data_IF_768060250282
#
_entry.id   IF_768060250282
#
_cell.length_a   1.000
_cell.length_b   1.000
_cell.length_c   1.000
_cell.angle_alpha   90.00
_cell.angle_beta   90.00
_cell.angle_gamma   90.00
#
_symmetry.space_group_name_H-M   'P 1'
#
loop_
_entity.id
_entity.type
_entity.pdbx_description
1 polymer ?
#
# COMPACT_ATOMS: atom_id res chain seq x y z
N UNK A 1 5.87 17.57 -12.02
CA UNK A 1 5.06 18.61 -11.79
C UNK A 1 4.94 19.65 -13.27
N UNK A 2 3.67 20.00 -14.06
CA UNK A 2 3.60 20.35 -15.19
C UNK A 2 2.77 21.97 -14.57
N UNK A 3 3.71 23.03 -14.18
CA UNK A 3 3.33 23.92 -14.07
C UNK A 3 1.54 24.48 -14.81
N UNK A 4 0.83 24.61 -14.16
CA UNK A 4 -0.28 25.23 -14.98
C UNK A 4 -1.00 24.03 -15.67
N UNK A 5 -0.68 22.71 -14.98
CA UNK A 5 -1.38 21.44 -16.04
C UNK A 5 -1.59 20.63 -14.90
N UNK A 6 -0.27 20.33 -14.26
CA UNK A 6 -0.53 19.25 -12.56
C UNK A 6 0.73 19.84 -11.94
N UNK A 7 0.00 19.86 -10.56
CA UNK A 7 1.30 19.74 -9.98
C UNK A 7 0.55 18.65 -8.42
N UNK A 8 1.92 18.04 -7.89
CA UNK A 8 1.44 17.14 -7.19
C UNK A 8 1.28 17.80 -5.61
N UNK A 9 0.83 17.14 -4.44
CA UNK A 9 0.71 17.29 -3.72
C UNK A 9 1.86 18.04 -2.51
N UNK A 10 3.32 17.32 -3.00
CA UNK A 10 4.36 17.80 -1.71
C UNK A 10 5.02 17.74 -3.29
N UNK A 11 5.23 18.96 -3.37
CA UNK A 11 6.21 19.41 -4.92
C UNK A 11 7.62 19.83 -4.55
N UNK A 12 7.87 19.63 -3.46
CA UNK A 12 9.28 20.67 -2.99
C UNK A 12 9.62 19.24 -1.99
N UNK A 13 9.10 18.07 -2.08
CA UNK A 13 9.92 17.08 -1.42
C UNK A 13 10.78 16.51 -2.07
N UNK A 14 11.92 16.02 -1.15
CA UNK A 14 12.90 14.69 -2.16
C UNK A 14 12.19 13.77 -2.20
N UNK A 15 12.27 12.72 -3.47
CA UNK A 15 11.84 11.61 -3.54
C UNK A 15 12.84 10.36 -3.71
N UNK A 16 12.97 9.27 -3.26
CA UNK A 16 13.75 8.44 -3.30
C UNK A 16 12.26 6.77 -4.01
N UNK A 17 13.34 6.84 -5.34
CA UNK A 17 11.76 5.54 -6.10
C UNK A 17 12.29 4.57 -6.31
N UNK A 18 11.86 3.60 -5.06
CA UNK A 18 12.29 2.31 -5.65
C UNK A 18 11.28 1.42 -6.04
N UNK A 19 11.54 0.21 -6.85
CA UNK A 19 11.15 -0.35 -7.52
C UNK A 19 11.34 -1.99 -6.62
N UNK A 20 10.17 -2.63 -6.75
CA UNK A 20 10.22 -4.54 -5.20
C UNK A 20 9.26 -5.00 -6.41
N UNK A 21 8.94 -4.70 -7.28
CA UNK A 21 7.88 -5.91 -7.88
C UNK A 21 8.34 -6.19 -9.18
N UNK A 22 8.23 -7.62 -9.65
CA UNK A 22 8.18 -7.87 -10.73
C UNK A 22 7.12 -8.19 -11.51
N UNK A 23 5.97 -7.01 -12.06
CA UNK A 23 4.88 -7.29 -12.97
C UNK A 23 4.55 -8.96 -13.60
N UNK A 24 5.87 -9.73 -13.74
CA UNK A 24 5.12 -10.77 -14.69
C UNK A 24 4.88 -12.29 -13.67
N UNK A 25 4.93 -11.99 -12.24
CA UNK A 25 4.78 -13.13 -11.35
C UNK A 25 4.73 -12.51 -10.35
N UNK A 26 4.06 -13.25 -9.03
CA UNK A 26 4.07 -12.47 -7.78
C UNK A 26 4.30 -13.83 -6.61
N UNK A 27 5.46 -13.47 -6.48
CA UNK A 27 6.27 -14.87 -5.49
C UNK A 27 6.29 -14.29 -3.95
N UNK A 28 6.20 -15.09 -3.13
CA UNK A 28 6.95 -14.75 -1.44
C UNK A 28 8.51 -13.61 -1.45
N UNK A 29 9.28 -13.86 -2.45
CA UNK A 29 10.32 -13.36 -2.26
C UNK A 29 10.18 -11.73 -2.74
N UNK A 30 8.98 -11.24 -3.58
CA UNK A 30 8.51 -9.73 -3.43
C UNK A 30 8.60 -9.11 -2.07
N UNK A 31 8.12 -9.98 -0.76
CA UNK A 31 8.05 -9.42 0.38
C UNK A 31 9.26 -9.22 1.12
N UNK A 32 10.56 -9.77 0.32
CA UNK A 32 12.32 -10.10 0.84
C UNK A 32 12.27 -8.53 -0.08
N UNK A 33 11.84 -8.12 -1.38
CA UNK A 33 12.33 -7.04 -1.71
C UNK A 33 11.92 -5.74 -1.22
N UNK A 34 10.36 -6.11 -0.83
CA UNK A 34 9.70 -4.95 -0.27
C UNK A 34 10.79 -4.61 1.50
N UNK A 35 10.90 -5.51 1.99
CA UNK A 35 11.68 -5.29 3.10
C UNK A 35 12.91 -4.49 2.96
N UNK A 36 13.54 -4.83 2.02
CA UNK A 36 14.88 -4.50 1.74
C UNK A 36 14.78 -3.10 1.00
N UNK A 37 13.82 -2.91 0.15
CA UNK A 37 13.48 -1.17 0.19
C UNK A 37 13.05 -0.45 1.19
N UNK A 38 12.36 -0.79 2.56
CA UNK A 38 12.02 -0.41 3.64
C UNK A 38 13.41 -0.43 4.33
N UNK A 39 14.46 -1.43 4.60
CA UNK A 39 15.90 -0.76 5.41
C UNK A 39 16.45 0.30 4.21
N UNK A 40 16.74 0.04 3.24
CA UNK A 40 17.40 0.60 2.63
C UNK A 40 16.66 2.41 2.54
N UNK A 41 15.43 2.63 2.69
CA UNK A 41 14.71 3.56 3.14
C UNK A 41 15.18 4.35 4.76
N UNK A 42 15.28 3.47 5.57
CA UNK A 42 15.56 3.77 6.81
C UNK A 42 17.08 4.11 6.44
N UNK A 43 18.18 3.77 5.89
CA UNK A 43 19.52 3.76 6.07
C UNK A 43 19.81 4.86 5.41
N UNK A 44 18.98 5.40 4.43
CA UNK A 44 19.23 6.79 3.86
C UNK A 44 18.30 8.22 4.81
N UNK A 45 17.15 8.06 5.55
CA UNK A 45 16.87 8.49 6.70
C UNK A 45 15.65 9.07 6.09
N UNK A 46 14.89 8.66 5.41
CA UNK A 46 13.92 8.92 4.50
C UNK A 46 12.78 9.14 6.27
N UNK A 47 11.52 10.28 5.90
CA UNK A 47 10.60 10.83 6.55
C UNK A 47 9.43 9.97 6.71
N UNK A 48 9.21 9.53 5.31
CA UNK A 48 7.44 8.86 4.99
C UNK A 48 7.71 8.13 4.01
N UNK A 49 7.51 6.61 4.32
CA UNK A 49 7.34 5.69 3.16
C UNK A 49 5.59 5.50 2.74
N UNK A 50 5.63 5.69 1.39
CA UNK A 50 4.38 5.79 1.03
C UNK A 50 4.49 3.93 0.15
N UNK A 51 3.57 3.35 -0.26
CA UNK A 51 3.70 1.94 -0.38
C UNK A 51 2.47 1.35 -1.30
N UNK A 52 2.13 1.78 -2.37
CA UNK A 52 1.02 1.34 -3.29
C UNK A 52 0.65 -0.02 -3.28
N UNK A 53 1.84 -0.78 -2.84
CA UNK A 53 1.83 -2.74 -3.10
C UNK A 53 1.05 -3.39 -1.98
N UNK A 54 0.66 -4.29 -2.33
CA UNK A 54 -0.36 -5.29 -1.20
C UNK A 54 -0.30 -6.60 -2.16
N UNK A 55 0.18 -7.47 -0.71
CA UNK A 55 0.37 -9.31 -0.93
C UNK A 55 -0.92 -9.73 0.25
N UNK A 56 -1.37 -10.71 -0.51
CA UNK A 56 -2.29 -11.57 0.15
C UNK A 56 -2.43 -13.38 -0.92
N UNK A 57 -2.19 -13.26 -2.10
CA UNK A 57 -1.70 -14.47 -2.53
C UNK A 57 -0.62 -14.52 -3.63
N UNK A 58 -0.31 -15.37 -3.45
CA UNK A 58 1.13 -15.93 -4.12
C UNK A 58 0.91 -16.91 -5.81
N UNK A 59 1.69 -16.81 -6.60
CA UNK A 59 1.84 -17.62 -7.77
C UNK A 59 2.61 -19.04 -7.71
N UNK A 60 1.99 -19.48 -6.39
CA UNK A 60 2.19 -20.71 -5.58
C UNK A 60 1.27 -22.08 -5.10
N UNK A 61 1.80 -23.23 -5.31
CA UNK A 61 0.59 -23.92 -5.16
C UNK A 61 0.17 -24.25 -3.80
N UNK A 62 0.59 -23.30 -2.93
CA UNK A 62 0.49 -22.95 -0.89
C UNK A 62 -0.28 -21.76 -1.21
N UNK A 63 -1.29 -21.97 -0.69
CA UNK A 63 -1.61 -20.49 0.14
C UNK A 63 -0.69 -20.10 1.00
N UNK A 64 -0.11 -19.08 1.21
CA UNK A 64 0.86 -18.31 2.15
C UNK A 64 0.45 -18.19 3.03
N UNK A 65 -0.69 -17.06 2.96
CA UNK A 65 -1.53 -16.29 3.58
C UNK A 65 -3.44 -16.82 4.08
N UNK A 66 -3.91 -16.61 5.41
CA UNK A 66 -5.40 -16.09 5.26
C UNK A 66 -5.90 -15.12 5.54
N UNK A 67 -6.65 -14.71 5.96
CA UNK A 67 -7.90 -13.90 6.57
C UNK A 67 -7.22 -13.92 7.96
N UNK A 68 -6.83 -14.99 8.32
CA UNK A 68 -6.32 -15.03 10.26
C UNK A 68 -4.68 -14.47 10.32
N UNK A 69 -4.06 -14.57 8.77
CA UNK A 69 -3.23 -13.69 9.22
C UNK A 69 -2.54 -12.24 9.09
N UNK A 70 -4.16 -11.93 9.05
CA UNK A 70 -4.10 -10.48 8.89
C UNK A 70 -3.90 -9.99 10.45
N UNK A 71 -3.33 -9.94 11.20
CA UNK A 71 -2.67 -10.12 12.31
C UNK A 71 -1.62 -8.64 13.10
N UNK A 72 -0.93 -8.15 12.02
CA UNK A 72 0.30 -7.05 12.36
C UNK A 72 1.72 -7.68 12.32
N UNK A 73 1.20 -9.16 12.53
CA UNK A 73 2.84 -10.16 13.55
C UNK A 73 2.71 -11.18 12.38
N UNK A 74 1.92 -11.57 11.80
CA UNK A 74 2.39 -12.43 10.58
C UNK A 74 2.64 -12.85 9.23
N UNK A 75 2.40 -11.67 8.83
CA UNK A 75 3.35 -11.70 7.49
C UNK A 75 4.90 -11.01 7.76
N UNK A 76 5.63 -11.33 6.84
CA UNK A 76 6.47 -10.04 7.14
C UNK A 76 7.38 -8.75 6.69
N UNK A 77 6.19 -8.78 5.69
CA UNK A 77 6.01 -7.50 5.31
C UNK A 77 5.61 -6.36 6.56
N UNK A 78 4.27 -7.25 7.28
CA UNK A 78 3.78 -6.35 8.40
C UNK A 78 4.68 -5.81 9.48
N UNK A 79 5.77 -7.37 9.82
CA UNK A 79 6.39 -6.91 10.82
C UNK A 79 7.60 -6.19 10.86
N UNK A 80 7.85 -5.67 9.68
CA UNK A 80 8.80 -5.24 8.71
C UNK A 80 8.29 -3.29 8.76
N UNK A 81 6.76 -2.98 8.40
CA UNK A 81 6.15 -1.83 8.51
C UNK A 81 6.02 -1.18 9.86
N UNK A 82 5.70 -2.29 10.70
CA UNK A 82 5.65 -1.86 12.33
C UNK A 82 7.01 -1.47 12.70
N UNK A 83 8.19 -2.31 12.37
CA UNK A 83 9.34 -1.59 12.97
C UNK A 83 10.19 -0.33 12.33
N UNK A 84 9.44 -0.27 10.68
CA UNK A 84 9.97 0.63 10.64
C UNK A 84 9.03 2.50 11.15
N UNK A 85 7.84 1.92 11.38
CA UNK A 85 7.01 3.04 12.22
C UNK A 85 8.10 3.05 13.58
N UNK A 86 8.25 2.12 14.36
CA UNK A 86 9.01 2.18 15.35
C UNK A 86 10.04 3.11 15.39
N UNK A 87 11.03 3.31 13.93
CA UNK A 87 12.07 3.69 14.10
C UNK A 87 12.01 5.41 13.65
N UNK A 88 10.32 5.74 13.65
CA UNK A 88 10.22 6.67 13.67
C UNK A 88 9.89 7.33 12.07
N UNK A 89 9.67 6.32 11.31
CA UNK A 89 9.21 6.60 9.74
C UNK A 89 8.08 6.55 9.68
N UNK A 90 7.29 7.39 8.87
CA UNK A 90 6.04 7.62 8.45
C UNK A 90 5.30 6.82 7.80
N UNK A 91 5.07 5.19 8.08
CA UNK A 91 4.51 4.65 6.80
C UNK A 91 2.84 4.91 6.26
N UNK A 92 2.83 4.81 5.07
CA UNK A 92 1.46 5.22 4.59
C UNK A 92 1.57 3.67 3.55
N UNK A 93 0.35 2.78 3.35
CA UNK A 93 0.14 1.38 2.86
C UNK A 93 -1.58 1.76 2.08
N UNK A 94 -1.55 1.16 0.91
CA UNK A 94 -2.98 0.89 0.76
C UNK A 94 -3.58 -0.29 1.34
N UNK A 95 -4.97 -0.01 1.35
CA UNK A 95 -5.70 -1.32 1.85
C UNK A 95 -5.74 -2.15 0.98
N UNK A 96 -5.26 -1.86 -0.21
CA UNK A 96 -5.47 -2.90 -1.39
C UNK A 96 -6.78 -2.66 -2.54
N UNK A 97 -7.14 -3.15 -3.64
CA UNK A 97 -8.16 -3.23 -4.04
C UNK A 97 -8.75 -4.44 -4.23
N UNK A 98 -9.24 -5.53 -3.35
CA UNK A 98 -9.84 -6.56 -2.91
C UNK A 98 -10.84 -6.41 -2.56
N UNK A 99 -12.21 -5.34 -2.47
CA UNK A 99 -13.27 -5.34 -1.50
C UNK A 99 -14.18 -5.80 -2.68
N UNK A 100 -14.09 -6.19 -3.78
CA UNK A 100 -15.09 -7.06 -5.07
C UNK A 100 -14.42 -8.40 -4.67
N UNK A 101 -13.52 -8.44 -4.24
CA UNK A 101 -12.94 -10.32 -4.82
C UNK A 101 -13.71 -10.97 -3.72
N UNK A 102 -12.91 -12.15 -3.88
CA UNK A 102 -13.33 -13.25 -2.74
C UNK A 102 -13.04 -13.36 -1.16
N UNK A 103 -11.18 -12.17 -1.43
CA UNK A 103 -10.46 -11.83 -0.70
C UNK A 103 -11.52 -10.70 0.58
N UNK A 104 -11.56 -9.67 0.15
CA UNK A 104 -12.40 -8.66 0.41
C UNK A 104 -11.75 -7.85 1.48
N UNK A 105 -11.00 -8.18 1.81
CA UNK A 105 -10.11 -7.99 3.03
C UNK A 105 -8.78 -6.76 2.33
N UNK A 106 -8.25 -6.25 3.48
CA UNK A 106 -6.94 -5.58 3.38
C UNK A 106 -5.67 -6.69 2.99
N UNK A 107 -5.17 -6.03 2.37
CA UNK A 107 -3.63 -6.71 1.83
C UNK A 107 -2.44 -6.26 2.92
N UNK A 108 -1.48 -7.34 2.94
CA UNK A 108 -0.42 -6.83 3.48
C UNK A 108 0.74 -6.43 2.67
N UNK A 109 0.93 -5.41 3.83
CA UNK A 109 1.32 -4.99 5.36
C UNK A 109 0.07 -4.04 6.01
N UNK A 110 -1.10 -3.68 4.84
CA UNK A 110 -2.04 -2.49 5.48
C UNK A 110 -2.69 -3.13 7.00
N UNK A 111 -2.79 -4.14 7.26
CA UNK A 111 -2.82 -4.85 8.86
C UNK A 111 -1.60 -4.51 9.82
N UNK A 112 -0.24 -3.89 9.39
CA UNK A 112 0.65 -3.47 10.48
C UNK A 112 -0.22 -2.62 11.46
N UNK A 113 0.47 -2.51 12.79
CA UNK A 113 -0.24 -1.79 13.76
C UNK A 113 -0.13 -0.07 13.86
N UNK A 114 1.07 0.23 13.97
CA UNK A 114 1.86 1.44 13.71
C UNK A 114 1.79 2.21 12.72
N UNK A 115 1.09 1.32 11.40
CA UNK A 115 1.22 2.34 9.97
C UNK A 115 0.06 2.98 9.78
N UNK A 116 -0.44 3.84 8.87
CA UNK A 116 -1.24 4.33 8.02
C UNK A 116 -2.01 3.81 6.74
N UNK A 117 -2.73 3.03 6.93
CA UNK A 117 -3.54 2.14 6.54
C UNK A 117 -4.44 2.67 5.53
N UNK A 118 -4.52 3.24 3.89
CA UNK A 118 -5.62 4.20 3.30
C UNK A 118 -6.70 3.34 2.57
N UNK A 119 -7.96 3.64 2.76
CA UNK A 119 -8.78 3.06 1.48
C UNK A 119 -9.31 3.81 0.71
N UNK A 120 -9.94 3.71 -0.47
CA UNK A 120 -10.88 4.56 -1.22
C UNK A 120 -11.78 4.64 -1.41
N UNK A 121 -12.01 5.91 -1.78
CA UNK A 121 -13.57 6.82 -2.25
C UNK A 121 -13.68 7.02 -3.12
N UNK A 122 -14.38 7.58 -3.35
CA UNK A 122 -14.95 8.51 -4.79
C UNK A 122 -15.07 9.87 -4.64
N UNK A 123 -15.40 10.78 -5.61
CA UNK A 123 -15.65 12.23 -5.44
C UNK A 123 -17.02 12.65 -4.43
N UNK A 124 -17.65 11.52 -4.49
CA UNK A 124 -19.26 12.04 -3.32
C UNK A 124 -18.76 11.10 -2.52
N UNK A 125 -17.58 10.94 -2.19
CA UNK A 125 -17.15 10.23 -0.64
C UNK A 125 -17.35 8.81 -0.35
N UNK A 126 -18.42 8.08 -1.30
CA UNK A 126 -18.30 6.83 -0.86
C UNK A 126 -17.24 5.98 -1.21
N UNK A 127 -17.26 4.80 -0.41
CA UNK A 127 -16.72 3.87 -0.47
C UNK A 127 -16.26 3.38 -2.27
N UNK A 128 -15.56 3.05 -2.44
CA UNK A 128 -14.90 2.76 -3.98
C UNK A 128 -15.44 0.95 -3.45
N UNK A 129 -15.83 0.82 -4.86
CA UNK A 129 -15.90 -0.79 -4.84
C UNK A 129 -15.30 -2.15 -5.05
N UNK A 130 -13.97 -1.58 -5.55
CA UNK A 130 -12.61 -2.24 -4.92
C UNK A 130 -11.76 -2.03 -3.82
N UNK A 131 -12.45 -0.76 -3.03
CA UNK A 131 -11.10 -0.73 -1.99
C UNK A 131 -11.71 -1.65 -0.63
N UNK A 132 -10.48 -2.04 -0.47
CA UNK A 132 -10.53 -3.52 0.45
C UNK A 132 -10.92 -2.79 1.88
N UNK A 133 -11.61 -3.74 2.74
CA UNK A 133 -12.21 -3.21 3.94
C UNK A 133 -11.35 -3.92 5.06
N UNK A 134 -11.13 -3.90 5.84
CA UNK A 134 -11.02 -4.62 7.54
C UNK A 134 -12.25 -5.46 7.81
N UNK A 135 -11.99 -5.75 9.10
CA UNK A 135 -11.19 -5.75 10.16
C UNK A 135 -9.83 -6.85 10.03
N UNK A 136 -9.06 -6.21 10.92
CA UNK A 136 -7.63 -7.57 10.88
C UNK A 136 -7.90 -8.58 11.52
N UNK A 137 -7.52 -9.83 11.76
CA UNK A 137 -7.89 -10.87 12.31
C UNK A 137 -8.17 -10.72 13.88
N UNK A 138 -7.27 -9.63 14.37
CA UNK A 138 -7.55 -9.34 16.06
C UNK A 138 -7.97 -8.19 16.08
N UNK A 139 -8.86 -7.93 15.25
CA UNK A 139 -10.29 -6.89 15.51
C UNK A 139 -9.69 -5.48 15.31
N UNK A 140 -8.99 -5.40 15.24
CA UNK A 140 -8.70 -3.60 14.73
C UNK A 140 -9.46 -3.01 13.36
N UNK A 141 -9.94 -1.85 13.79
CA UNK A 141 -10.46 -1.15 12.52
C UNK A 141 -9.37 -0.82 11.13
N UNK A 142 -8.91 -1.11 10.23
CA UNK A 142 -8.78 -0.90 9.26
C UNK A 142 -9.40 -0.80 7.79
N UNK A 143 -9.59 0.11 6.65
CA UNK A 143 -8.38 1.24 6.52
C UNK A 143 -8.34 2.11 7.86
N UNK A 144 -7.20 2.94 8.23
CA UNK A 144 -7.15 3.92 9.45
C UNK A 144 -7.90 5.39 8.99
N UNK A 145 -8.15 5.74 7.30
CA UNK A 145 -8.48 6.70 6.88
C UNK A 145 -8.46 6.61 5.46
N UNK A 146 -9.23 7.57 4.17
CA UNK A 146 -9.46 7.45 3.20
C UNK A 146 -9.57 8.48 2.04
N UNK A 147 -8.99 8.41 1.17
CA UNK A 147 -8.54 9.08 0.37
C UNK A 147 -9.52 8.85 -0.97
N UNK A 148 -9.55 10.20 -1.70
CA UNK A 148 -9.33 10.06 -3.22
C UNK A 148 -8.81 8.96 -4.67
N UNK A 149 -9.30 7.99 -4.75
CA UNK A 149 -8.98 6.66 -5.21
C UNK A 149 -9.71 6.15 -6.71
N UNK A 150 -10.68 6.70 -7.07
CA UNK A 150 -11.32 6.52 -8.03
C UNK A 150 -11.74 7.72 -8.87
N UNK A 151 -10.93 7.61 -10.08
CA UNK A 151 -11.08 9.09 -11.40
C UNK A 151 -9.88 9.79 -10.58
N UNK A 152 -8.70 9.33 -10.04
CA UNK A 152 -7.53 9.93 -10.03
C UNK A 152 -6.83 10.31 -11.04
N UNK A 153 -6.65 11.90 -11.30
CA UNK A 153 -5.40 12.52 -12.25
C UNK A 153 -4.30 11.74 -11.99
N UNK A 154 -3.34 11.50 -12.96
CA UNK A 154 -2.00 10.67 -13.13
C UNK A 154 -1.68 10.83 -13.94
N UNK A 155 -0.33 10.50 -14.14
CA UNK A 155 0.64 10.98 -15.17
C UNK A 155 1.33 9.37 -15.96
N UNK A 156 0.90 9.50 -17.07
CA UNK A 156 1.46 7.59 -17.60
C UNK A 156 2.70 7.57 -18.15
N UNK A 157 3.07 6.56 -18.41
CA UNK A 157 4.53 5.98 -18.65
C UNK A 157 4.77 7.07 -19.84
N UNK A 158 4.09 8.03 -20.70
CA UNK A 158 4.44 8.68 -21.98
C UNK A 158 4.54 10.05 -21.65
N UNK A 159 3.89 10.56 -20.24
CA UNK A 159 4.45 12.11 -19.63
C UNK A 159 2.87 12.44 -19.87
N UNK A 160 1.39 11.65 -20.63
CA UNK A 160 -0.08 12.71 -20.78
C UNK A 160 -0.54 11.94 -19.37
N UNK A 161 -1.63 13.39 -19.14
CA UNK A 161 -2.38 13.35 -17.78
C UNK A 161 -3.80 12.03 -18.02
N UNK A 162 -3.39 11.78 -17.33
CA UNK A 162 -4.80 10.76 -17.35
C UNK A 162 -5.65 10.01 -16.18
N UNK A 163 -6.34 9.06 -16.41
CA UNK A 163 -7.33 8.85 -14.50
C UNK A 163 -7.12 7.61 -14.82
N UNK A 164 -7.00 6.96 -13.28
CA UNK A 164 -6.45 6.00 -12.95
C UNK A 164 -7.26 5.80 -11.60
N UNK A 165 -7.74 4.34 -11.21
CA UNK A 165 -8.23 3.57 -10.05
C UNK A 165 -6.71 2.97 -9.37
N UNK A 166 -7.44 2.96 -7.89
CA UNK A 166 -6.33 2.05 -6.82
C UNK A 166 -6.50 2.91 -5.35
#
# INVERSE_FOLDING_TARGET
NSPGVMVGTAPDASYWLIKSEDNRSEFPVEEDYWVAAVEFADSVGVDVITSSLGYFMFDTEDSVYSQCSLDGKTALISKAASMAADKGILLFSSAGNEGASSWGKITFPGDADEIVTVGAVTDDKKKSTFSSIGFTADYRVKPDVVALGSGCSVVDASGNITYANG
#
